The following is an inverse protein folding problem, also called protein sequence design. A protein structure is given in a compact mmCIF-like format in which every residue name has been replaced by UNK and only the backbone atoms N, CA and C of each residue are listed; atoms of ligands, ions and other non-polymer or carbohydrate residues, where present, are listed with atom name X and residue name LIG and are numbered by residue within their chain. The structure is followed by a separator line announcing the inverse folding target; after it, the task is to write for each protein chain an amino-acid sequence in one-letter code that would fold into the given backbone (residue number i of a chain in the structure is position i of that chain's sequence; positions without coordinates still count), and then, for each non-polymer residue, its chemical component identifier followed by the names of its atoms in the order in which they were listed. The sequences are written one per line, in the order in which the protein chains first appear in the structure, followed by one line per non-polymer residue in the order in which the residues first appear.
data_IF_831167517524
#
_entry.id   IF_831167517524
#
_cell.length_a   1.000
_cell.length_b   1.000
_cell.length_c   1.000
_cell.angle_alpha   90.00
_cell.angle_beta   90.00
_cell.angle_gamma   90.00
#
_symmetry.space_group_name_H-M   'P 1'
#
loop_
_entity.id
_entity.type
_entity.pdbx_description
1 polymer ?
#
# COMPACT_ATOMS: atom_id res chain seq x y z
N UNK A 1 3.17 22.14 -17.28
CA UNK A 1 2.48 22.59 -15.71
C UNK A 1 1.84 21.11 -15.19
N UNK A 2 2.69 19.99 -14.33
CA UNK A 2 2.24 18.43 -14.63
C UNK A 2 2.90 17.74 -13.37
N UNK A 3 2.48 18.78 -11.83
CA UNK A 3 2.60 18.56 -10.75
C UNK A 3 1.77 18.07 -9.29
N UNK A 4 0.17 18.15 -10.14
CA UNK A 4 -0.87 17.73 -9.46
C UNK A 4 -0.98 16.01 -9.72
N UNK A 5 -0.54 14.81 -10.53
CA UNK A 5 -1.08 13.31 -10.35
C UNK A 5 0.05 12.87 -9.53
N UNK A 6 1.08 13.14 -9.01
CA UNK A 6 1.92 12.06 -8.25
C UNK A 6 1.45 12.10 -6.73
N UNK A 7 0.73 13.29 -6.13
CA UNK A 7 -0.14 11.93 -5.28
C UNK A 7 -1.44 11.71 -5.05
N UNK A 8 -1.68 11.54 -6.40
CA UNK A 8 -2.81 10.60 -6.81
C UNK A 8 -2.81 8.77 -6.90
N UNK A 9 -1.47 8.64 -6.93
CA UNK A 9 -0.95 7.22 -7.55
C UNK A 9 -0.24 6.60 -6.24
N UNK A 10 0.12 7.80 -5.71
CA UNK A 10 0.09 6.58 -3.81
C UNK A 10 -0.31 6.46 -2.65
N UNK A 11 -1.99 6.77 -3.27
CA UNK A 11 -2.87 6.49 -1.74
C UNK A 11 -3.32 4.97 -2.58
N UNK A 12 -2.91 4.35 -4.36
CA UNK A 12 -3.69 3.21 -4.23
C UNK A 12 -2.24 2.42 -4.74
N UNK A 13 -1.29 2.42 -4.09
CA UNK A 13 -0.44 1.10 -4.10
C UNK A 13 -0.18 0.71 -2.65
N UNK A 14 -1.42 -0.38 -2.42
CA UNK A 14 -1.19 -1.02 -1.14
C UNK A 14 -0.17 -2.03 -0.98
N UNK A 15 0.89 -2.04 -2.31
CA UNK A 15 1.68 -3.52 -2.14
C UNK A 15 2.85 -2.78 -1.00
N UNK A 16 3.38 -3.28 -0.40
CA UNK A 16 4.30 -3.70 0.54
C UNK A 16 5.88 -2.49 0.07
N UNK A 17 5.60 -2.17 -1.33
CA UNK A 17 6.73 -1.33 -1.95
C UNK A 17 7.01 0.21 -2.42
N UNK A 18 5.80 0.28 -1.54
CA UNK A 18 6.06 2.34 -1.61
C UNK A 18 6.26 2.73 0.15
N UNK A 19 7.05 2.31 0.70
CA UNK A 19 7.37 3.06 1.86
C UNK A 19 8.41 3.81 1.30
N UNK A 20 7.73 4.96 0.61
CA UNK A 20 8.86 6.38 0.62
C UNK A 20 8.19 6.86 2.32
N UNK A 21 8.69 6.59 3.36
CA UNK A 21 9.92 7.06 4.01
C UNK A 21 9.90 8.98 3.75
N UNK A 22 9.20 9.63 3.34
CA UNK A 22 8.66 11.29 3.80
C UNK A 22 8.06 11.58 5.05
N UNK A 23 7.16 10.17 5.20
CA UNK A 23 6.66 10.50 6.77
C UNK A 23 7.62 9.29 7.42
N UNK A 24 8.01 10.03 8.93
CA UNK A 24 8.66 9.17 10.29
C UNK A 24 7.94 7.92 10.45
N UNK A 25 7.16 7.42 10.07
CA UNK A 25 5.82 6.38 10.31
C UNK A 25 5.40 5.88 9.66
N UNK A 26 6.01 4.55 9.39
CA UNK A 26 5.46 3.12 8.95
C UNK A 26 4.15 2.93 9.59
N UNK A 27 3.73 1.61 9.12
CA UNK A 27 2.50 1.08 9.54
C UNK A 27 3.06 1.04 11.16
N UNK A 28 1.96 1.63 11.81
CA UNK A 28 2.44 0.79 13.12
C UNK A 28 2.82 0.23 14.32
N UNK A 29 4.03 -0.19 14.44
CA UNK A 29 4.42 -1.15 15.31
C UNK A 29 6.04 -1.39 14.27
N UNK A 30 5.85 -1.21 13.04
CA UNK A 30 6.76 -1.52 11.95
C UNK A 30 8.27 -0.82 12.43
N UNK A 31 8.01 0.51 13.01
CA UNK A 31 9.04 1.37 13.06
C UNK A 31 10.04 0.69 15.12
N UNK A 32 9.16 0.16 15.63
CA UNK A 32 9.44 -0.27 17.15
C UNK A 32 10.02 -2.09 15.97
N UNK A 33 9.95 -2.72 15.23
CA UNK A 33 10.48 -3.92 14.57
C UNK A 33 11.99 -3.45 14.24
N UNK A 34 11.89 -2.50 13.56
CA UNK A 34 12.82 -1.83 12.80
C UNK A 34 13.89 -1.34 14.10
N UNK A 35 13.66 -0.96 15.03
CA UNK A 35 14.87 -0.80 16.12
C UNK A 35 15.25 -1.55 16.53
N UNK A 36 14.55 -2.62 16.56
CA UNK A 36 15.02 -4.26 17.45
C UNK A 36 15.95 -5.23 16.25
N UNK A 37 15.84 -4.62 15.13
CA UNK A 37 16.67 -5.59 13.91
C UNK A 37 17.83 -4.96 14.05
N UNK A 38 19.02 -5.83 13.54
CA UNK A 38 20.69 -5.63 14.01
C UNK A 38 20.36 -5.08 12.25
N UNK A 39 22.03 -4.01 11.79
CA UNK A 39 22.07 -3.73 10.96
C UNK A 39 22.20 -4.69 9.64
N UNK A 40 22.34 -5.85 9.71
CA UNK A 40 22.80 -6.55 8.61
C UNK A 40 21.34 -7.19 8.71
N UNK A 41 20.07 -7.82 9.45
CA UNK A 41 18.69 -7.58 9.28
C UNK A 41 18.07 -6.63 8.36
N UNK A 42 18.30 -5.24 9.26
CA UNK A 42 17.76 -4.15 8.26
C UNK A 42 17.80 -3.72 6.95
N UNK A 43 19.60 -4.10 6.44
CA UNK A 43 19.84 -4.17 4.95
C UNK A 43 19.42 -5.02 3.98
N UNK A 44 19.19 -6.56 4.74
CA UNK A 44 18.34 -7.48 4.50
C UNK A 44 16.82 -6.93 4.25
N UNK A 45 16.06 -6.53 4.48
CA UNK A 45 14.29 -5.80 5.15
C UNK A 45 14.79 -4.89 3.97
N UNK A 46 15.54 -3.87 3.58
CA UNK A 46 15.69 -3.00 3.05
C UNK A 46 15.92 -3.54 1.39
N UNK A 47 16.72 -4.47 1.21
CA UNK A 47 17.13 -4.81 -0.11
C UNK A 47 15.98 -5.69 -0.81
N UNK A 48 15.36 -6.70 0.06
CA UNK A 48 13.98 -7.11 -0.31
C UNK A 48 12.86 -6.24 -1.12
N UNK A 49 12.53 -4.95 -0.08
CA UNK A 49 11.69 -3.78 -0.54
C UNK A 49 12.23 -2.92 -1.85
N UNK A 50 13.28 -2.85 -1.97
CA UNK A 50 14.31 -1.92 -2.95
C UNK A 50 14.19 -3.17 -4.07
N UNK A 51 14.07 -4.26 -3.92
CA UNK A 51 13.97 -5.14 -5.49
C UNK A 51 13.12 -4.56 -6.30
N UNK A 52 13.01 -3.62 -7.32
CA UNK A 52 12.30 -3.37 -8.05
C UNK A 52 12.14 -4.43 -9.27
N UNK A 53 12.86 -5.34 -9.84
CA UNK A 53 12.53 -6.55 -10.37
C UNK A 53 11.90 -7.67 -10.05
N UNK A 54 11.61 -7.57 -8.68
CA UNK A 54 10.54 -8.85 -7.98
C UNK A 54 8.92 -8.21 -8.19
N UNK A 55 8.53 -9.53 -8.59
CA UNK A 55 6.82 -8.85 -8.02
C UNK A 55 6.22 -9.22 -7.04
N UNK A 56 5.41 -8.77 -6.52
CA UNK A 56 4.47 -8.57 -5.41
C UNK A 56 4.97 -9.97 -4.97
N UNK A 57 4.08 -10.93 -5.36
CA UNK A 57 4.30 -12.79 -4.61
C UNK A 57 5.96 -12.86 -4.06
N UNK A 58 6.67 -12.48 -5.54
CA UNK A 58 8.59 -12.79 -4.69
C UNK A 58 8.79 -11.98 -4.11
N UNK A 59 8.26 -10.27 -3.47
CA UNK A 59 8.35 -9.64 -2.58
C UNK A 59 8.30 -10.59 -1.06
N UNK A 60 6.49 -11.13 -1.20
CA UNK A 60 5.93 -11.28 0.07
C UNK A 60 6.75 -12.84 0.40
N UNK A 61 7.03 -13.50 -0.59
CA UNK A 61 7.91 -15.07 -0.59
C UNK A 61 9.32 -14.24 0.36
N UNK A 62 9.80 -13.58 -0.21
CA UNK A 62 11.17 -13.27 0.33
C UNK A 62 10.95 -12.50 1.89
N UNK A 63 10.02 -11.81 2.31
CA UNK A 63 9.75 -11.32 3.70
C UNK A 63 9.17 -12.33 4.37
N UNK A 64 8.21 -13.14 3.80
CA UNK A 64 8.02 -14.54 4.75
C UNK A 64 9.35 -15.29 5.49
N UNK A 65 10.17 -15.62 3.93
CA UNK A 65 11.59 -16.21 4.15
C UNK A 65 12.42 -15.36 5.45
N UNK A 66 12.45 -13.94 5.38
CA UNK A 66 13.35 -13.44 6.26
C UNK A 66 12.64 -12.97 8.05
N UNK A 67 11.53 -13.13 7.81
CA UNK A 67 10.49 -13.30 9.03
C UNK A 67 10.80 -14.58 9.82
N UNK A 68 11.34 -16.02 9.13
CA UNK A 68 11.60 -16.80 9.40
C UNK A 68 13.28 -17.12 9.62
N UNK A 69 13.96 -16.22 9.78
CA UNK A 69 15.42 -16.26 9.41
C UNK A 69 15.22 -15.11 11.02
N UNK A 70 14.59 -14.29 11.30
CA UNK A 70 14.79 -13.64 12.58
C UNK A 70 14.89 -14.49 13.99
N UNK A 71 15.10 -14.08 14.74
CA UNK A 71 15.38 -14.28 16.47
C UNK A 71 13.59 -14.83 16.69
N UNK A 72 13.45 -15.80 17.61
CA UNK A 72 11.81 -16.22 17.84
C UNK A 72 10.76 -15.22 18.71
N UNK A 73 11.76 -14.10 19.28
CA UNK A 73 11.35 -13.67 20.01
C UNK A 73 11.27 -11.68 19.32
N UNK A 74 11.17 -12.36 17.71
CA UNK A 74 11.08 -11.11 16.78
C UNK A 74 10.15 -11.87 15.58
N UNK A 75 9.67 -12.78 15.78
CA UNK A 75 8.90 -13.66 14.74
C UNK A 75 7.42 -13.57 15.30
N UNK A 76 7.03 -13.40 16.56
CA UNK A 76 5.73 -12.87 16.81
C UNK A 76 5.10 -11.57 16.15
N UNK A 77 5.95 -10.36 16.51
CA UNK A 77 5.54 -8.99 16.27
C UNK A 77 6.10 -8.89 14.89
N UNK A 78 7.08 -9.38 14.02
CA UNK A 78 6.99 -9.37 12.62
C UNK A 78 5.34 -10.21 12.21
N UNK A 79 5.29 -11.16 12.52
CA UNK A 79 3.61 -11.92 11.85
C UNK A 79 2.81 -11.05 12.21
N UNK A 80 2.46 -10.20 13.75
CA UNK A 80 1.39 -9.40 13.77
C UNK A 80 1.42 -8.09 12.82
N UNK A 81 2.73 -7.70 12.82
CA UNK A 81 3.10 -6.62 11.71
C UNK A 81 2.26 -6.81 10.60
N UNK A 82 2.49 -8.19 9.74
CA UNK A 82 2.42 -8.82 8.56
C UNK A 82 0.31 -8.74 8.49
N UNK A 83 -0.09 -9.66 9.39
CA UNK A 83 -2.00 -9.29 9.85
C UNK A 83 -2.30 -7.82 9.63
N UNK A 84 -1.89 -7.34 10.38
CA UNK A 84 -2.02 -5.77 10.53
C UNK A 84 -2.12 -5.26 8.46
N UNK A 85 -1.33 -5.14 8.07
CA UNK A 85 -0.76 -4.82 6.93
C UNK A 85 -2.08 -5.72 6.14
N UNK A 86 -2.20 -6.56 6.24
CA UNK A 86 -3.68 -7.49 5.54
C UNK A 86 -4.74 -7.22 5.68
N UNK A 87 -5.26 -6.70 7.34
CA UNK A 87 -6.45 -5.95 7.76
C UNK A 87 -6.36 -4.89 7.10
N UNK A 88 -5.18 -4.06 6.91
CA UNK A 88 -5.64 -2.46 6.53
C UNK A 88 -5.42 -2.71 5.11
N UNK A 89 -5.27 -3.61 4.16
CA UNK A 89 -5.65 -3.64 3.39
C UNK A 89 -7.12 -4.25 2.46
N UNK A 90 -7.63 -4.96 3.50
CA UNK A 90 -8.74 -5.09 3.46
C UNK A 90 -10.09 -4.30 3.67
N UNK A 91 -9.43 -3.38 4.57
CA UNK A 91 -10.10 -2.01 4.95
C UNK A 91 -10.65 -1.02 4.01
N UNK A 92 -9.25 -0.45 3.56
CA UNK A 92 -9.06 0.15 1.85
C UNK A 92 -9.35 -0.35 1.00
N UNK A 93 -10.02 -1.26 0.67
CA UNK A 93 -10.49 -1.79 -0.23
C UNK A 93 -11.83 -2.04 -0.29
N UNK A 94 -12.53 -2.19 1.03
CA UNK A 94 -13.99 -1.92 1.65
C UNK A 94 -14.49 -0.30 1.11
N UNK A 95 -13.30 0.42 1.78
CA UNK A 95 -14.07 1.74 1.81
C UNK A 95 -14.06 2.48 0.01
N UNK A 96 -12.75 1.82 -0.23
CA UNK A 96 -12.73 1.81 -2.10
C UNK A 96 -14.24 1.47 -2.69
N UNK A 97 -14.91 0.76 -2.48
CA UNK A 97 -16.06 -0.06 -2.83
C UNK A 97 -17.39 1.10 -2.24
N UNK A 98 -17.26 0.83 -0.77
CA UNK A 98 -18.32 1.70 -0.60
C UNK A 98 -17.88 3.28 -0.76
N UNK A 99 -17.07 4.27 -1.02
CA UNK A 99 -16.90 5.20 -1.49
C UNK A 99 -17.34 5.18 -3.34
N UNK A 100 -17.04 4.29 -3.75
CA UNK A 100 -17.43 3.83 -5.47
C UNK A 100 -19.37 4.06 -5.97
N UNK A 101 -19.81 3.76 -4.85
CA UNK A 101 -20.80 3.33 -4.89
C UNK A 101 -22.31 5.01 -5.16
N UNK A 102 -21.72 6.22 -4.92
CA UNK A 102 -21.90 6.86 -5.59
C UNK A 102 -21.84 7.96 -6.75
N UNK A 103 -20.97 7.11 -7.72
CA UNK A 103 -20.02 7.65 -8.87
C UNK A 103 -20.55 7.38 -10.01
N UNK A 104 -20.18 7.72 -10.71
CA UNK A 104 -20.69 7.60 -12.62
C UNK A 104 -19.72 6.42 -12.58
N UNK A 105 -20.53 5.53 -13.92
CA UNK A 105 -20.18 4.23 -13.99
C UNK A 105 -18.32 4.68 -14.43
N UNK A 106 -17.89 5.24 -15.34
CA UNK A 106 -16.81 5.37 -16.01
C UNK A 106 -15.82 5.18 -14.93
N UNK A 107 -16.47 5.91 -13.26
CA UNK A 107 -15.53 6.33 -12.39
C UNK A 107 -15.49 5.11 -11.56
N UNK A 108 -16.21 4.34 -11.13
CA UNK A 108 -17.02 2.79 -10.55
C UNK A 108 -15.93 1.77 -12.17
N UNK A 109 -16.04 1.55 -12.88
CA UNK A 109 -15.26 1.00 -13.79
C UNK A 109 -13.62 1.45 -13.50
N UNK A 110 -13.35 2.29 -13.49
CA UNK A 110 -11.72 2.45 -13.06
C UNK A 110 -10.95 2.38 -11.68
N UNK A 111 -12.38 2.44 -10.98
CA UNK A 111 -11.97 1.86 -9.16
C UNK A 111 -12.16 0.16 -9.76
N UNK A 112 -12.64 -0.83 -9.96
CA UNK A 112 -12.68 -1.95 -10.56
C UNK A 112 -11.53 -2.31 -10.99
N UNK A 113 -11.11 -1.65 -12.22
CA UNK A 113 -9.71 -1.90 -13.04
C UNK A 113 -8.71 -1.96 -11.78
N UNK A 114 -8.10 -0.75 -11.04
CA UNK A 114 -7.56 -0.47 -10.32
C UNK A 114 -7.53 -1.33 -9.02
N UNK A 115 -8.72 -2.04 -8.80
CA UNK A 115 -9.03 -3.09 -7.63
C UNK A 115 -8.18 -4.49 -8.40
N UNK A 116 -8.69 -4.89 -9.27
CA UNK A 116 -8.01 -6.09 -10.29
C UNK A 116 -6.35 -5.98 -10.29
N UNK A 117 -5.81 -5.01 -10.71
CA UNK A 117 -4.74 -4.61 -10.38
C UNK A 117 -3.36 -4.70 -9.45
N UNK A 118 -4.45 -4.10 -8.48
CA UNK A 118 -4.16 -4.29 -6.83
C UNK A 118 -3.79 -5.79 -6.33
N UNK A 119 -4.88 -6.81 -6.77
CA UNK A 119 -4.75 -7.92 -6.64
C UNK A 119 -3.71 -8.97 -7.40
N UNK A 120 -3.55 -8.88 -8.27
CA UNK A 120 -3.05 -9.22 -9.70
C UNK A 120 -1.44 -9.44 -9.00
N UNK A 121 -1.02 -10.36 -8.28
CA UNK A 121 0.25 -10.72 -7.67
C UNK A 121 1.52 -10.74 -8.40
N UNK A 122 1.27 -10.84 -9.75
CA UNK A 122 1.91 -11.53 -10.64
C UNK A 122 2.90 -10.36 -11.38
N UNK A 123 2.98 -8.54 -11.04
CA UNK A 123 3.64 -7.87 -11.17
C UNK A 123 4.36 -7.23 -10.63
N UNK A 124 5.34 -6.22 -10.74
CA UNK A 124 6.06 -5.94 -9.88
C UNK A 124 5.29 -4.59 -9.34
N UNK A 125 5.68 -3.84 -8.18
CA UNK A 125 5.44 -2.59 -7.53
C UNK A 125 5.47 -1.59 -8.18
N UNK A 126 6.08 -1.29 -9.38
CA UNK A 126 6.98 -0.39 -10.42
C UNK A 126 5.45 -0.11 -11.56
N UNK A 127 5.25 -1.77 -11.97
CA UNK A 127 4.32 -2.08 -13.14
C UNK A 127 2.53 -1.29 -12.46
N UNK A 128 2.37 -1.91 -11.43
CA UNK A 128 1.09 -1.87 -10.53
C UNK A 128 0.86 -0.57 -10.82
N UNK A 129 2.03 0.75 -10.16
CA UNK A 129 1.58 2.09 -10.29
C UNK A 129 1.23 2.66 -11.41
N UNK A 130 2.34 1.99 -12.27
CA UNK A 130 2.37 2.63 -13.84
C UNK A 130 0.90 2.38 -14.55
N UNK A 131 0.46 1.11 -14.65
CA UNK A 131 -0.93 0.76 -15.09
C UNK A 131 -2.11 1.35 -14.24
N UNK A 132 -2.11 1.54 -12.79
CA UNK A 132 -3.44 2.23 -11.67
C UNK A 132 -3.43 4.15 -12.83
N UNK A 133 -1.98 4.66 -12.80
CA UNK A 133 -1.62 5.87 -13.25
C UNK A 133 -2.40 6.06 -15.06
N UNK A 134 -1.63 5.03 -15.49
CA UNK A 134 -2.92 5.29 -16.87
C UNK A 134 -4.27 5.02 -16.83
N UNK A 135 -5.26 3.85 -15.89
CA UNK A 135 -6.44 4.53 -15.74
C UNK A 135 -6.74 5.46 -15.20
N UNK A 136 -5.85 6.25 -14.49
CA UNK A 136 -6.89 7.34 -14.04
C UNK A 136 -6.38 8.83 -14.78
N UNK A 137 -5.49 8.37 -15.83
CA UNK A 137 -4.83 9.53 -16.95
C UNK A 137 -6.16 9.12 -18.23
N UNK A 138 -6.43 8.23 -18.43
CA UNK A 138 -7.52 7.58 -19.18
C UNK A 138 -8.76 8.03 -19.50
N UNK A 139 -9.49 8.04 -18.11
CA UNK A 139 -11.21 8.51 -17.62
C UNK A 139 -10.87 9.75 -18.36
N UNK A 140 -12.53 10.42 -18.05
CA UNK A 140 -12.83 11.54 -18.34
C UNK A 140 -12.13 12.85 -17.28
N UNK A 141 -12.45 13.96 -17.40
CA UNK A 141 -11.76 14.40 -16.85
C UNK A 141 -13.16 14.70 -15.21
N UNK A 142 -14.29 14.94 -15.34
CA UNK A 142 -15.04 14.39 -14.62
C UNK A 142 -15.02 12.91 -13.32
N UNK A 143 -15.09 12.43 -14.34
CA UNK A 143 -14.91 10.73 -13.54
C UNK A 143 -13.15 10.75 -12.63
N UNK A 144 -12.24 11.36 -13.30
CA UNK A 144 -10.68 11.99 -12.46
C UNK A 144 -11.23 12.65 -11.10
N UNK A 145 -12.15 14.00 -11.33
CA UNK A 145 -12.73 14.14 -9.49
C UNK A 145 -13.33 13.76 -8.69
N UNK A 146 -14.01 12.47 -9.30
CA UNK A 146 -15.09 11.72 -8.36
C UNK A 146 -13.75 10.68 -7.79
N UNK A 147 -12.84 10.33 -8.50
CA UNK A 147 -11.34 9.33 -8.20
C UNK A 147 -10.74 9.87 -7.11
N UNK A 148 -10.93 11.42 -7.61
CA UNK A 148 -9.98 11.91 -6.21
C UNK A 148 -10.69 12.59 -5.00
N UNK A 149 -12.14 12.54 -5.11
CA UNK A 149 -13.08 12.37 -3.29
C UNK A 149 -12.76 11.12 -2.90
N UNK A 150 -12.99 9.75 -3.84
CA UNK A 150 -12.96 8.74 -2.92
C UNK A 150 -11.92 8.81 -2.58
N UNK A 151 -10.16 8.78 -3.23
CA UNK A 151 -8.63 8.95 -2.65
C UNK A 151 -9.10 9.74 -1.18
N UNK A 152 -9.59 10.92 -1.28
CA UNK A 152 -9.41 11.83 -0.02
C UNK A 152 -10.59 11.25 0.66
N UNK A 153 -11.21 10.21 0.54
CA UNK A 153 -12.25 9.72 1.92
C UNK A 153 -11.10 8.55 2.10
N UNK A 154 -10.15 7.51 1.31
CA UNK A 154 -9.39 6.73 1.90
C UNK A 154 -8.49 7.34 2.77
N UNK A 155 -7.95 8.75 2.18
CA UNK A 155 -7.08 9.44 2.77
C UNK A 155 -7.26 9.10 4.32
N UNK A 156 -8.51 9.99 4.63
CA UNK A 156 -8.83 10.34 5.69
C UNK A 156 -9.26 9.23 6.79
N UNK A 157 -9.69 8.10 6.11
CA UNK A 157 -9.49 6.60 6.88
C UNK A 157 -8.56 6.27 7.31
N UNK A 158 -7.61 6.08 6.49
CA UNK A 158 -6.16 5.68 6.94
C UNK A 158 -5.31 6.90 8.35
N UNK A 159 -5.56 8.02 8.01
CA UNK A 159 -5.36 9.20 8.86
C UNK A 159 -6.13 8.48 10.11
N UNK A 160 -6.96 8.59 10.30
CA UNK A 160 -8.23 8.42 11.31
C UNK A 160 -7.64 6.79 12.01
N UNK A 161 -7.82 5.84 11.51
CA UNK A 161 -7.10 4.79 11.57
C UNK A 161 -5.26 4.46 12.54
N UNK A 162 -4.80 5.42 11.34
CA UNK A 162 -3.43 5.84 12.31
C UNK A 162 -3.09 6.56 13.12
N UNK A 163 -3.88 7.35 13.31
CA UNK A 163 -4.41 8.04 14.76
C UNK A 163 -4.99 7.18 15.95
N UNK A 164 -5.78 6.28 15.91
CA UNK A 164 -6.68 5.14 16.60
C UNK A 164 -5.25 4.53 17.43
N UNK A 165 -4.33 3.79 16.61
CA UNK A 165 -3.14 2.88 16.76
C UNK A 165 -2.19 3.42 17.27
N UNK A 166 -2.33 5.16 17.54
CA UNK A 166 -1.07 5.81 18.19
C UNK A 166 -1.55 5.86 19.63
N UNK A 167 -2.62 5.66 19.89
CA UNK A 167 -3.30 6.12 21.29
C UNK A 167 -4.26 5.03 21.98
N UNK A 168 -3.62 3.72 21.76
CA UNK A 168 -4.44 2.37 22.10
C UNK A 168 -3.13 2.13 22.52
#
# INVERSE_FOLDING_TARGET
MSILLVPLILILCPIIVSVQLDTDKGPPGLTSLFKQLNETQRKEFESIKEDKRATKAQIQEKIEAFINTLPDKLKGPANEIKRKIERLRAEQTQTAIEAASGLSDEAKDAINEIQKIKKNMDITPTQEREQIHNIIHDVSDSAREELREVLQKLRRCLFDQYVSTLFD
#
